data_IF_602671500422
#
_entry.id   IF_602671500422
#
_cell.length_a   1.000
_cell.length_b   1.000
_cell.length_c   1.000
_cell.angle_alpha   90.00
_cell.angle_beta   90.00
_cell.angle_gamma   90.00
#
_symmetry.space_group_name_H-M   'P 1'
#
loop_
_entity.id
_entity.type
_entity.pdbx_description
1 polymer ?
#
# COMPACT_ATOMS: atom_id res chain seq x y z
N UNK A 1 -57.21 46.90 -40.03
CA UNK A 1 -56.67 45.77 -40.57
C UNK A 1 -55.61 45.58 -39.38
N UNK A 2 -55.54 44.42 -38.27
CA UNK A 2 -54.80 43.84 -37.19
C UNK A 2 -55.36 44.65 -36.27
N UNK A 3 -55.72 44.14 -34.84
CA UNK A 3 -55.19 43.16 -34.63
C UNK A 3 -54.75 42.46 -33.40
N UNK A 4 -54.52 43.20 -32.13
CA UNK A 4 -53.91 43.63 -31.03
C UNK A 4 -54.43 43.09 -30.01
N UNK A 5 -54.26 41.23 -29.36
CA UNK A 5 -55.04 40.80 -28.63
C UNK A 5 -53.94 39.82 -28.01
N UNK A 6 -53.31 40.06 -26.71
CA UNK A 6 -53.25 39.06 -26.07
C UNK A 6 -51.27 38.55 -26.28
N UNK A 7 -50.57 38.64 -25.13
CA UNK A 7 -51.05 37.21 -23.80
C UNK A 7 -49.55 37.98 -22.71
N UNK A 8 -50.83 38.38 -21.51
CA UNK A 8 -50.06 37.49 -20.29
C UNK A 8 -48.52 37.59 -19.76
N UNK A 9 -48.27 38.29 -18.60
CA UNK A 9 -47.32 38.02 -17.58
C UNK A 9 -47.05 37.49 -17.18
N UNK A 10 -45.95 36.09 -17.55
CA UNK A 10 -46.17 35.03 -16.68
C UNK A 10 -45.61 35.39 -15.36
N UNK A 11 -46.24 35.73 -14.28
CA UNK A 11 -45.64 35.37 -13.21
C UNK A 11 -45.77 33.71 -12.70
N UNK A 12 -44.45 33.33 -12.65
CA UNK A 12 -44.36 32.05 -12.08
C UNK A 12 -43.14 32.13 -10.83
N UNK A 13 -44.02 32.49 -9.81
CA UNK A 13 -43.38 31.71 -8.69
C UNK A 13 -41.89 31.95 -8.06
N UNK A 14 -41.43 32.28 -6.98
CA UNK A 14 -41.24 32.08 -5.29
C UNK A 14 -39.96 30.54 -5.92
N UNK A 15 -39.24 31.58 -5.98
CA UNK A 15 -37.49 30.82 -5.14
C UNK A 15 -36.71 31.34 -4.06
N UNK A 16 -37.81 32.14 -3.30
CA UNK A 16 -37.37 32.35 -1.98
C UNK A 16 -36.26 31.68 -0.91
N UNK A 17 -35.41 31.16 -1.51
CA UNK A 17 -34.65 30.47 -0.27
C UNK A 17 -34.48 31.49 0.85
N UNK A 18 -35.75 31.82 1.83
CA UNK A 18 -35.57 31.83 3.15
C UNK A 18 -34.83 30.97 4.00
N UNK A 19 -32.92 31.34 3.61
CA UNK A 19 -32.12 31.03 4.58
C UNK A 19 -32.38 32.59 5.99
N UNK A 20 -33.54 31.76 7.20
CA UNK A 20 -33.11 31.28 8.65
C UNK A 20 -31.75 31.97 9.25
N UNK A 21 -31.51 32.83 9.68
CA UNK A 21 -30.30 32.79 10.44
C UNK A 21 -28.88 32.78 9.40
N UNK A 22 -28.39 33.91 9.16
CA UNK A 22 -27.17 34.53 9.61
C UNK A 22 -26.76 35.85 8.54
N UNK A 23 -27.18 37.06 10.20
CA UNK A 23 -27.41 38.48 9.45
C UNK A 23 -25.37 38.65 9.05
N UNK A 24 -25.40 38.88 7.82
CA UNK A 24 -23.85 38.43 7.24
C UNK A 24 -24.26 39.12 5.52
N UNK A 25 -23.90 40.83 5.46
CA UNK A 25 -24.12 40.56 4.18
C UNK A 25 -22.38 40.93 3.68
N UNK A 26 -22.90 39.84 2.86
CA UNK A 26 -20.96 39.61 2.47
C UNK A 26 -21.06 40.79 1.34
N UNK A 27 -20.77 42.11 1.39
CA UNK A 27 -20.67 42.66 0.37
C UNK A 27 -19.55 41.86 -0.79
N UNK A 28 -20.15 42.37 -2.22
CA UNK A 28 -19.06 41.67 -3.36
C UNK A 28 -17.63 42.05 -3.18
N UNK A 29 -17.22 43.54 -2.97
CA UNK A 29 -15.94 44.04 -2.53
C UNK A 29 -15.09 43.01 -1.48
N UNK A 30 -15.51 42.52 -0.55
CA UNK A 30 -15.08 41.42 0.21
C UNK A 30 -14.49 40.69 -0.34
N UNK A 31 -14.96 39.68 -1.37
CA UNK A 31 -15.00 38.40 -1.70
C UNK A 31 -13.77 38.51 -2.53
N UNK A 32 -13.73 40.16 -3.55
CA UNK A 32 -12.90 40.42 -4.51
C UNK A 32 -11.08 40.47 -3.72
N UNK A 33 -11.43 41.08 -2.43
CA UNK A 33 -10.24 41.68 -1.82
C UNK A 33 -9.75 40.47 -0.77
N UNK A 34 -10.71 39.37 -0.55
CA UNK A 34 -10.00 38.51 -0.12
C UNK A 34 -9.61 37.22 -1.56
N UNK A 35 -10.31 37.72 -2.33
CA UNK A 35 -9.46 36.53 -3.96
C UNK A 35 -7.58 37.37 -4.37
N UNK A 36 -7.59 38.97 -4.14
CA UNK A 36 -6.50 39.22 -4.63
C UNK A 36 -5.76 38.86 -3.36
N UNK A 37 -5.59 38.65 -1.89
CA UNK A 37 -4.99 38.16 -0.94
C UNK A 37 -4.48 36.66 -1.50
N UNK A 38 -5.65 36.14 -1.69
CA UNK A 38 -5.16 34.64 -1.75
C UNK A 38 -4.40 34.38 -2.88
N UNK A 39 -4.70 35.13 -3.94
CA UNK A 39 -3.53 35.12 -5.41
C UNK A 39 -2.16 35.58 -4.94
N UNK A 40 -1.55 36.74 -4.12
CA UNK A 40 -0.83 36.89 -3.40
C UNK A 40 0.21 36.14 -2.85
N UNK A 41 -0.62 35.15 -1.61
CA UNK A 41 -0.38 33.81 -0.57
C UNK A 41 -0.26 32.81 -1.79
N UNK A 42 -0.53 32.54 -2.85
CA UNK A 42 -0.27 31.27 -3.47
C UNK A 42 0.71 31.58 -4.29
N UNK A 43 1.29 32.49 -5.01
CA UNK A 43 2.43 33.18 -5.52
C UNK A 43 3.25 32.98 -4.96
N UNK A 44 3.42 33.33 -3.68
CA UNK A 44 4.77 33.02 -2.31
C UNK A 44 4.88 31.73 -1.97
N UNK A 45 4.05 31.11 -1.88
CA UNK A 45 4.20 29.58 -1.45
C UNK A 45 4.83 28.21 -2.53
N UNK A 46 5.06 28.67 -3.14
CA UNK A 46 5.51 27.32 -4.97
C UNK A 46 6.93 27.90 -4.61
N UNK A 47 7.64 29.12 -3.63
CA UNK A 47 9.31 28.79 -3.79
C UNK A 47 9.99 28.09 -2.90
N UNK A 48 9.14 27.97 -1.96
CA UNK A 48 9.97 27.90 -0.31
C UNK A 48 9.02 26.28 0.13
N UNK A 49 8.36 25.83 -0.56
CA UNK A 49 8.21 24.52 -0.04
C UNK A 49 8.83 23.02 -0.73
N UNK A 50 9.24 22.90 1.51
CA UNK A 50 10.25 21.85 1.45
C UNK A 50 9.38 20.71 0.73
N UNK A 51 10.14 19.91 -0.26
CA UNK A 51 9.67 18.50 -0.68
C UNK A 51 8.43 17.90 0.12
N UNK A 52 7.60 17.67 -0.13
CA UNK A 52 6.83 16.62 0.84
C UNK A 52 7.50 15.36 1.19
N UNK A 53 7.17 15.16 2.67
CA UNK A 53 8.23 14.34 3.43
C UNK A 53 7.78 12.84 2.24
N UNK A 54 6.66 12.16 1.62
CA UNK A 54 6.93 11.14 0.92
C UNK A 54 7.65 11.08 -0.24
N UNK A 55 7.89 12.39 -0.89
CA UNK A 55 8.81 12.49 -1.68
C UNK A 55 10.41 12.44 -1.59
N UNK A 56 10.98 12.29 0.01
CA UNK A 56 11.81 11.87 0.24
C UNK A 56 12.43 10.52 0.71
N UNK A 57 10.96 9.82 1.22
CA UNK A 57 11.05 8.66 1.65
C UNK A 57 11.79 8.02 1.37
N UNK A 58 12.01 6.41 1.97
CA UNK A 58 12.34 5.18 0.77
C UNK A 58 11.32 4.40 0.03
N UNK A 59 11.82 3.82 -1.22
CA UNK A 59 11.05 3.57 -2.68
C UNK A 59 9.71 2.53 -1.60
N UNK A 60 10.32 2.20 -0.46
CA UNK A 60 9.50 0.73 -0.22
C UNK A 60 8.01 1.99 0.44
N UNK A 61 8.37 2.72 1.28
CA UNK A 61 7.20 3.18 1.61
C UNK A 61 6.11 4.23 0.59
N UNK A 62 7.21 5.23 -0.49
CA UNK A 62 6.08 5.51 -1.88
C UNK A 62 5.65 4.82 -2.45
N UNK A 63 6.40 3.45 -2.36
CA UNK A 63 5.24 2.39 -3.46
C UNK A 63 3.81 2.13 -2.57
N UNK A 64 4.11 1.50 -0.63
CA UNK A 64 2.59 1.37 -0.44
C UNK A 64 1.66 2.10 0.06
N UNK A 65 2.39 3.97 0.15
CA UNK A 65 1.68 5.29 -0.50
C UNK A 65 0.84 4.79 -1.42
N UNK A 66 1.55 4.65 -2.70
CA UNK A 66 1.04 4.73 -3.92
C UNK A 66 0.11 3.40 -3.98
N UNK A 67 0.03 2.35 -3.25
CA UNK A 67 -0.65 1.27 -3.52
C UNK A 67 -1.65 1.95 -2.87
N UNK A 68 -1.92 2.44 -1.50
CA UNK A 68 -2.88 3.22 -0.83
C UNK A 68 -3.64 3.88 -1.24
N UNK A 69 -3.28 4.86 -2.56
CA UNK A 69 -3.96 5.91 -3.10
C UNK A 69 -4.57 5.17 -4.77
N UNK A 70 -3.91 4.18 -4.96
CA UNK A 70 -4.86 3.37 -6.18
C UNK A 70 -3.90 3.78 -6.86
N UNK A 71 -3.25 4.82 -7.03
CA UNK A 71 -2.03 4.77 -8.10
C UNK A 71 -1.17 3.79 -8.81
N UNK A 72 -1.37 3.10 -9.87
CA UNK A 72 -0.64 1.86 -10.57
C UNK A 72 1.41 2.20 -10.77
N UNK A 73 1.22 1.19 -9.72
CA UNK A 73 3.01 1.36 -9.66
C UNK A 73 3.07 0.43 -10.49
N UNK A 74 4.56 0.51 -11.39
CA UNK A 74 4.86 -0.48 -12.06
C UNK A 74 5.87 -1.54 -11.84
N UNK A 75 5.31 -2.44 -11.03
CA UNK A 75 5.64 -3.84 -10.37
C UNK A 75 6.97 -4.68 -11.49
N UNK A 76 7.83 -3.91 -11.00
CA UNK A 76 8.31 -5.05 -11.96
C UNK A 76 9.09 -6.25 -11.09
N UNK A 77 8.38 -7.32 -11.83
CA UNK A 77 8.65 -8.48 -10.60
C UNK A 77 10.05 -9.18 -10.32
N UNK A 78 10.70 -8.99 -9.02
CA UNK A 78 12.01 -9.53 -8.92
C UNK A 78 12.46 -10.68 -9.87
N UNK A 79 13.54 -10.97 -10.45
CA UNK A 79 13.32 -12.57 -11.30
C UNK A 79 13.41 -13.74 -10.33
N UNK A 80 12.22 -14.50 -11.02
CA UNK A 80 11.70 -15.76 -10.59
C UNK A 80 13.10 -16.90 -10.59
N UNK A 81 13.58 -17.62 -9.80
CA UNK A 81 14.39 -18.63 -9.87
C UNK A 81 15.93 -18.13 -9.89
N UNK A 82 16.22 -17.67 -8.87
CA UNK A 82 17.44 -17.94 -8.62
C UNK A 82 18.07 -18.29 -7.49
N UNK A 83 18.67 -19.68 -7.11
CA UNK A 83 19.29 -20.16 -5.51
C UNK A 83 20.18 -18.75 -5.36
N UNK A 84 19.64 -18.11 -4.30
CA UNK A 84 20.98 -16.94 -3.92
C UNK A 84 21.92 -17.89 -2.93
N UNK A 85 22.94 -17.86 -3.46
CA UNK A 85 24.60 -18.43 -3.19
C UNK A 85 24.40 -17.45 -1.61
N UNK A 86 24.57 -18.24 -0.36
CA UNK A 86 24.37 -17.17 0.89
C UNK A 86 26.47 -16.46 0.91
N UNK A 87 25.89 -15.21 0.95
CA UNK A 87 27.27 -14.29 1.47
C UNK A 87 27.51 -14.36 2.76
N UNK A 88 28.56 -13.39 3.11
CA UNK A 88 29.33 -13.89 4.58
C UNK A 88 28.21 -13.20 5.70
N UNK A 89 27.30 -12.42 5.47
CA UNK A 89 26.38 -11.88 5.85
C UNK A 89 24.95 -12.45 6.67
N UNK A 90 25.06 -13.83 5.66
CA UNK A 90 23.71 -14.08 5.39
C UNK A 90 23.58 -15.65 6.71
N UNK A 91 22.16 -15.16 7.67
CA UNK A 91 22.45 -15.72 8.71
C UNK A 91 20.89 -16.61 8.77
N UNK A 92 21.13 -17.31 9.08
CA UNK A 92 19.90 -18.73 9.12
C UNK A 92 19.05 -18.02 10.26
N UNK A 93 17.69 -17.63 9.93
CA UNK A 93 16.99 -16.65 11.07
C UNK A 93 15.99 -17.45 12.40
N UNK A 94 16.69 -18.85 11.69
CA UNK A 94 15.99 -20.39 13.20
C UNK A 94 17.15 -20.13 14.03
N UNK A 95 18.58 -20.10 13.66
CA UNK A 95 19.34 -20.33 14.81
C UNK A 95 20.64 -19.54 14.89
N UNK A 96 20.13 -18.64 14.41
CA UNK A 96 21.05 -16.97 13.85
C UNK A 96 22.93 -17.18 13.77
N UNK A 97 23.19 -18.71 13.25
CA UNK A 97 24.19 -18.93 12.53
C UNK A 97 24.81 -18.53 11.23
N UNK A 98 25.55 -18.63 11.06
CA UNK A 98 26.45 -18.17 9.57
C UNK A 98 25.63 -19.40 8.45
N UNK A 99 24.98 -19.13 7.64
CA UNK A 99 24.92 -19.93 6.26
C UNK A 99 26.16 -19.73 4.89
N UNK A 100 26.87 -18.63 5.26
CA UNK A 100 28.14 -18.49 4.23
C UNK A 100 29.40 -19.45 4.64
N UNK A 101 29.68 -20.44 3.45
CA UNK A 101 31.10 -21.58 3.62
C UNK A 101 30.07 -23.11 3.95
N UNK A 102 28.80 -23.23 4.01
CA UNK A 102 28.26 -24.28 4.19
C UNK A 102 27.90 -25.50 2.69
N UNK A 103 28.20 -26.64 2.77
CA UNK A 103 27.96 -27.47 1.94
C UNK A 103 26.65 -26.89 1.59
N UNK A 104 26.05 -27.18 -0.15
CA UNK A 104 25.03 -26.90 -0.59
C UNK A 104 24.46 -28.01 -0.01
N UNK A 105 24.71 -29.04 -0.09
CA UNK A 105 24.10 -30.68 0.37
C UNK A 105 23.39 -30.47 1.85
N UNK A 106 23.94 -29.02 2.81
CA UNK A 106 23.45 -29.13 4.14
C UNK A 106 22.86 -27.65 4.18
N UNK A 107 22.40 -27.13 3.13
CA UNK A 107 21.27 -26.34 3.09
C UNK A 107 19.91 -26.46 1.78
N UNK A 108 19.07 -25.70 2.08
CA UNK A 108 17.82 -26.00 1.73
C UNK A 108 17.39 -24.67 1.33
N UNK A 109 17.09 -24.16 -0.07
CA UNK A 109 16.99 -23.25 -0.43
C UNK A 109 15.46 -23.04 -0.97
N UNK A 110 14.72 -22.00 -0.42
CA UNK A 110 13.46 -21.77 -0.94
C UNK A 110 13.26 -21.39 -2.56
N UNK A 111 12.27 -22.16 -3.18
CA UNK A 111 12.00 -22.15 -4.53
C UNK A 111 11.53 -20.74 -5.00
N UNK A 112 10.90 -19.80 -3.95
CA UNK A 112 10.52 -18.48 -4.12
C UNK A 112 11.83 -17.44 -3.95
N UNK A 113 11.81 -17.41 -2.52
CA UNK A 113 12.92 -16.05 -2.92
C UNK A 113 14.17 -16.57 -2.78
N UNK A 114 14.81 -17.90 -2.98
CA UNK A 114 16.13 -18.14 -3.58
C UNK A 114 16.95 -18.18 -2.00
N UNK A 115 16.65 -17.95 -0.98
CA UNK A 115 17.16 -17.88 0.23
C UNK A 115 17.52 -18.94 0.87
N UNK A 116 18.70 -19.20 1.75
CA UNK A 116 18.84 -20.24 2.36
C UNK A 116 18.57 -20.78 3.54
N UNK A 117 18.49 -21.85 4.10
CA UNK A 117 18.65 -22.21 5.43
C UNK A 117 19.26 -23.45 5.67
N UNK A 118 19.68 -24.01 7.17
CA UNK A 118 20.38 -25.26 7.33
C UNK A 118 19.41 -26.23 7.12
N UNK A 119 19.75 -27.58 6.65
CA UNK A 119 19.04 -28.80 6.12
C UNK A 119 18.32 -29.61 7.80
N UNK A 120 19.32 -29.25 8.82
CA UNK A 120 18.57 -29.15 9.80
C UNK A 120 17.55 -28.50 10.95
N UNK A 121 17.50 -27.08 10.47
CA UNK A 121 17.03 -26.02 10.95
C UNK A 121 15.52 -26.19 10.37
N UNK A 122 15.66 -26.48 8.59
CA UNK A 122 14.49 -26.43 7.85
C UNK A 122 13.42 -27.53 8.31
N UNK A 123 14.38 -28.60 8.62
CA UNK A 123 13.87 -29.79 9.03
C UNK A 123 13.17 -29.56 10.42
N UNK A 124 13.55 -29.15 11.61
CA UNK A 124 12.93 -28.53 12.62
C UNK A 124 11.69 -27.78 12.22
N UNK A 125 11.51 -26.73 11.69
CA UNK A 125 10.66 -26.15 11.06
C UNK A 125 9.50 -26.27 10.32
N UNK A 126 9.73 -27.78 9.84
CA UNK A 126 8.77 -27.95 8.95
C UNK A 126 8.32 -29.39 10.13
N UNK A 127 8.81 -29.81 11.04
CA UNK A 127 8.32 -30.92 12.03
C UNK A 127 7.32 -30.26 12.80
N UNK A 128 7.72 -29.06 13.80
CA UNK A 128 7.05 -28.06 14.62
C UNK A 128 5.65 -27.31 13.16
N UNK A 129 6.04 -27.31 12.46
CA UNK A 129 4.94 -26.88 11.54
C UNK A 129 3.55 -27.37 11.35
N UNK A 130 4.25 -28.76 10.91
CA UNK A 130 2.93 -29.80 10.66
C UNK A 130 2.38 -30.53 11.96
N UNK A 131 2.94 -30.33 13.12
CA UNK A 131 2.65 -30.87 14.38
C UNK A 131 1.77 -29.70 15.26
N UNK A 132 1.74 -28.31 14.85
CA UNK A 132 1.09 -27.39 15.34
C UNK A 132 -0.34 -27.27 14.72
N UNK A 133 -0.55 -28.21 12.96
CA UNK A 133 -1.26 -28.02 12.04
C UNK A 133 -1.62 -26.44 11.21
N UNK A 134 -0.51 -25.95 11.22
CA UNK A 134 0.31 -24.78 10.38
C UNK A 134 0.49 -25.32 9.08
N UNK A 135 0.28 -24.73 7.93
CA UNK A 135 0.69 -24.34 6.37
C UNK A 135 2.22 -24.37 6.70
N UNK A 136 3.08 -25.10 6.02
CA UNK A 136 4.35 -25.00 5.74
C UNK A 136 4.63 -23.63 4.77
N UNK A 137 5.05 -22.92 5.65
CA UNK A 137 5.74 -21.58 5.12
C UNK A 137 7.21 -20.89 5.45
N UNK A 138 7.82 -20.21 4.05
CA UNK A 138 9.17 -19.79 4.57
C UNK A 138 9.23 -19.11 5.59
N UNK A 139 10.44 -19.19 6.08
CA UNK A 139 11.08 -18.07 7.18
C UNK A 139 11.31 -16.99 6.94
N UNK A 140 11.85 -17.03 5.75
CA UNK A 140 12.10 -15.34 4.51
C UNK A 140 11.56 -14.92 4.17
N UNK A 141 10.41 -15.79 3.68
CA UNK A 141 9.12 -14.82 2.68
C UNK A 141 7.76 -14.89 2.85
N UNK A 142 7.77 -16.48 3.53
CA UNK A 142 6.14 -16.93 3.97
C UNK A 142 5.85 -17.34 2.70
N UNK A 143 6.17 -17.58 1.74
CA UNK A 143 5.52 -18.32 0.80
C UNK A 143 5.91 -19.87 0.95
N UNK A 144 4.69 -20.73 0.21
CA UNK A 144 4.41 -22.09 1.00
C UNK A 144 5.41 -22.74 0.54
N UNK A 145 5.37 -23.57 1.27
CA UNK A 145 6.11 -24.90 0.61
C UNK A 145 5.60 -26.21 -0.06
N UNK A 146 5.98 -26.59 -0.99
CA UNK A 146 5.71 -27.46 -2.09
C UNK A 146 6.11 -28.96 -1.28
N UNK A 147 5.88 -29.69 -0.56
CA UNK A 147 5.25 -30.75 0.04
C UNK A 147 5.28 -31.83 -0.99
N UNK A 148 5.62 -32.74 -1.26
CA UNK A 148 5.73 -33.86 -2.21
C UNK A 148 4.36 -34.68 -1.67
N UNK A 149 3.72 -35.11 -2.34
CA UNK A 149 2.43 -35.06 -0.96
C UNK A 149 1.07 -34.65 -0.45
N UNK A 150 1.57 -33.67 0.00
CA UNK A 150 0.75 -32.55 0.48
C UNK A 150 0.08 -31.38 -0.89
N UNK A 151 -0.71 -31.61 -1.51
CA UNK A 151 -1.17 -31.27 -3.08
C UNK A 151 -1.28 -29.73 -3.10
N UNK A 152 -0.35 -29.08 -3.70
CA UNK A 152 -0.27 -27.67 -3.80
C UNK A 152 -1.78 -26.90 -4.48
N UNK A 153 -2.31 -26.89 -3.49
CA UNK A 153 -3.81 -25.93 -3.60
C UNK A 153 -3.39 -24.59 -3.91
N UNK A 154 -3.12 -24.57 -5.26
CA UNK A 154 -3.20 -22.85 -5.59
C UNK A 154 -4.17 -22.20 -5.27
N UNK A 155 -4.99 -22.01 -4.28
CA UNK A 155 -6.15 -21.09 -4.23
C UNK A 155 -5.62 -19.46 -3.29
N UNK A 156 -5.35 -18.85 -4.09
CA UNK A 156 -5.71 -17.15 -3.39
C UNK A 156 -6.98 -17.09 -2.39
N UNK A 157 -6.92 -17.44 -0.98
CA UNK A 157 -8.26 -17.07 -0.34
C UNK A 157 -7.46 -16.45 0.59
N UNK A 158 -7.60 -15.05 0.74
CA UNK A 158 -7.80 -14.16 2.23
C UNK A 158 -7.72 -14.95 3.23
N UNK A 159 -6.24 -14.62 4.05
CA UNK A 159 -6.92 -14.99 5.61
C UNK A 159 -6.13 -13.76 6.37
N UNK A 160 -6.58 -12.48 6.31
CA UNK A 160 -6.76 -11.46 7.32
C UNK A 160 -6.36 -12.00 8.79
N UNK A 161 -5.49 -13.05 9.13
CA UNK A 161 -5.99 -13.12 10.71
C UNK A 161 -4.31 -12.37 11.16
N UNK A 162 -4.63 -11.32 11.51
CA UNK A 162 -3.62 -10.77 12.58
C UNK A 162 -3.42 -11.56 13.99
N UNK A 163 -2.91 -12.40 14.08
CA UNK A 163 -3.15 -13.27 15.50
C UNK A 163 -2.20 -12.11 16.53
N UNK A 164 -2.58 -11.48 17.73
CA UNK A 164 -2.25 -10.62 18.66
C UNK A 164 -1.16 -11.51 19.43
N UNK A 165 -0.10 -10.84 19.42
CA UNK A 165 0.51 -10.45 21.07
C UNK A 165 0.64 -12.36 21.57
N UNK A 166 2.25 -12.81 21.85
CA UNK A 166 3.23 -11.80 22.53
C UNK A 166 3.91 -12.60 24.15
N UNK A 167 4.69 -13.43 24.09
CA UNK A 167 5.47 -13.45 25.53
C UNK A 167 6.69 -13.54 25.34
#
# INVERSE_FOLDING_TARGET
>A
MGGGLGALAAIVSLGVVKQEGLEGTYQWGDVVERKKEWALLTTESETKAPLAPNDVTNPLIREAHNRALGRPTAVTPAPQNKKLIPGKEDDCPICYDGTHGVAETALVFCEECGNALHKECSGQWRTTSVNSGNQLSCVWCRAWWVVPGHGAASDAADVGARGQEGY
#
